data_IF_785641086600
#
_entry.id   IF_785641086600
#
_cell.length_a   1.000
_cell.length_b   1.000
_cell.length_c   1.000
_cell.angle_alpha   90.00
_cell.angle_beta   90.00
_cell.angle_gamma   90.00
#
_symmetry.space_group_name_H-M   'P 1'
#
loop_
_entity.id
_entity.type
_entity.pdbx_description
1 polymer ?
#
# COMPACT_ATOMS: atom_id res chain seq x y z
N UNK A 1 -15.88 -14.15 -3.50
CA UNK A 1 -14.16 -13.65 -2.51
C UNK A 1 -13.45 -15.59 -2.71
N UNK A 2 -12.69 -15.45 -4.21
CA UNK A 2 -11.90 -16.55 -4.23
C UNK A 2 -10.74 -15.98 -2.81
N UNK A 3 -9.88 -17.25 -2.63
CA UNK A 3 -9.55 -17.61 -1.31
C UNK A 3 -7.88 -16.64 -1.88
N UNK A 4 -7.39 -16.60 -3.27
CA UNK A 4 -6.27 -15.76 -3.49
C UNK A 4 -6.70 -14.28 -3.45
N UNK A 5 -8.14 -13.48 -4.25
CA UNK A 5 -8.08 -12.39 -3.49
C UNK A 5 -8.36 -12.28 -2.06
N UNK A 6 -8.71 -12.68 -1.34
CA UNK A 6 -8.70 -12.44 -0.06
C UNK A 6 -7.05 -12.36 0.61
N UNK A 7 -6.32 -13.09 0.22
CA UNK A 7 -4.78 -13.27 0.20
C UNK A 7 -4.12 -11.83 0.20
N UNK A 8 -4.22 -11.79 -1.15
CA UNK A 8 -4.34 -10.37 -1.94
C UNK A 8 -4.57 -9.38 -1.12
N UNK A 9 -5.49 -9.39 -0.62
CA UNK A 9 -6.32 -7.88 0.30
C UNK A 9 -5.97 -7.68 1.43
N UNK A 10 -5.57 -8.94 2.12
CA UNK A 10 -5.00 -8.84 3.53
C UNK A 10 -3.40 -8.27 3.56
N UNK A 11 -2.66 -8.77 2.43
CA UNK A 11 -1.43 -8.65 2.39
C UNK A 11 -1.20 -7.09 2.01
N UNK A 12 -2.21 -6.47 1.36
CA UNK A 12 -2.01 -4.60 1.36
C UNK A 12 -2.28 -4.32 2.11
N UNK A 13 -3.57 -5.02 3.30
CA UNK A 13 -3.73 -3.93 4.76
C UNK A 13 -2.67 -3.92 5.36
N UNK A 14 -2.16 -5.37 5.28
CA UNK A 14 -1.18 -5.80 6.37
C UNK A 14 -0.06 -4.51 5.81
N UNK A 15 0.50 -4.39 4.86
CA UNK A 15 1.84 -3.72 4.33
C UNK A 15 1.10 -2.17 3.78
N UNK A 16 -0.12 -1.76 4.48
CA UNK A 16 -0.32 -0.23 4.27
C UNK A 16 0.69 0.95 4.85
N UNK A 17 1.00 0.56 6.23
CA UNK A 17 2.24 1.34 6.62
C UNK A 17 3.16 1.91 5.99
N UNK A 18 4.29 0.53 5.59
CA UNK A 18 5.25 0.54 4.60
C UNK A 18 4.93 0.79 3.22
N UNK A 19 3.84 0.79 2.50
CA UNK A 19 3.63 1.77 1.64
C UNK A 19 3.64 2.89 1.34
N UNK A 20 2.69 3.63 2.76
CA UNK A 20 2.70 5.24 2.82
C UNK A 20 4.11 5.54 3.21
N UNK A 21 4.78 4.98 3.87
CA UNK A 21 6.82 5.57 3.60
C UNK A 21 7.19 5.16 2.56
N UNK A 22 6.71 4.43 1.59
CA UNK A 22 7.49 3.61 0.63
C UNK A 22 6.92 5.45 -0.53
N UNK A 23 5.87 5.15 -0.72
CA UNK A 23 5.37 6.39 -1.19
C UNK A 23 5.58 7.96 -1.14
N UNK A 24 6.11 8.14 0.15
CA UNK A 24 6.73 9.26 0.57
C UNK A 24 8.49 9.61 0.27
N UNK A 25 8.77 8.22 0.23
CA UNK A 25 10.39 8.13 0.28
C UNK A 25 10.47 8.20 -1.40
N UNK A 26 9.54 7.75 -2.79
CA UNK A 26 9.30 7.60 -3.95
C UNK A 26 9.11 9.25 -4.11
N UNK A 27 8.48 10.34 -3.43
CA UNK A 27 7.72 11.18 -3.54
C UNK A 27 9.15 12.65 -3.98
N UNK A 28 9.91 11.89 -2.54
CA UNK A 28 11.26 12.81 -2.38
C UNK A 28 12.32 12.29 -2.88
N UNK A 29 12.55 11.11 -3.75
CA UNK A 29 13.19 10.89 -4.91
C UNK A 29 12.99 11.72 -5.91
N UNK A 30 11.61 11.56 -6.31
CA UNK A 30 11.08 12.20 -7.66
C UNK A 30 11.85 13.76 -7.42
N UNK A 31 11.29 14.61 -6.56
CA UNK A 31 11.70 16.04 -5.99
C UNK A 31 13.29 16.59 -6.04
N UNK A 32 13.89 15.68 -5.22
CA UNK A 32 15.39 15.34 -5.60
C UNK A 32 16.10 14.45 -6.00
N UNK A 33 16.17 14.63 -7.02
CA UNK A 33 16.87 13.36 -8.35
C UNK A 33 18.09 14.14 -8.04
N UNK A 34 18.90 12.66 -7.34
CA UNK A 34 20.25 12.52 -7.42
C UNK A 34 20.81 13.04 -8.74
N UNK A 35 21.60 14.18 -9.00
CA UNK A 35 22.60 14.70 -10.04
C UNK A 35 23.83 13.82 -9.84
N UNK A 36 24.14 12.97 -10.80
CA UNK A 36 25.72 13.16 -10.94
C UNK A 36 26.28 14.28 -10.78
N UNK A 37 26.78 14.58 -10.17
CA UNK A 37 28.13 16.34 -10.91
C UNK A 37 29.09 15.33 -11.59
N UNK A 38 28.81 15.28 -12.54
CA UNK A 38 29.42 15.23 -13.93
C UNK A 38 31.45 16.14 -14.18
N UNK A 39 31.54 15.58 -13.19
CA UNK A 39 33.25 15.44 -13.42
C UNK A 39 33.89 15.28 -14.97
N UNK A 40 33.42 15.00 -15.58
CA UNK A 40 34.10 14.66 -16.94
C UNK A 40 34.55 16.45 -17.83
N UNK A 41 35.14 17.21 -17.48
CA UNK A 41 35.87 17.81 -18.23
C UNK A 41 36.86 17.16 -19.09
N UNK A 42 36.54 16.63 -19.96
CA UNK A 42 37.56 15.86 -21.14
C UNK A 42 36.97 15.15 -22.19
N UNK A 43 37.17 16.11 -23.28
CA UNK A 43 36.41 16.09 -24.81
C UNK A 43 36.28 14.48 -25.46
N UNK A 44 35.73 14.23 -25.90
CA UNK A 44 35.33 13.12 -26.44
C UNK A 44 33.94 12.76 -27.28
N UNK A 45 33.39 12.82 -28.73
CA UNK A 45 32.23 12.46 -29.14
C UNK A 45 31.65 11.64 -28.69
N UNK A 46 30.90 11.11 -27.85
CA UNK A 46 30.45 9.72 -27.52
C UNK A 46 28.56 9.83 -27.65
N UNK A 47 28.31 8.81 -28.69
CA UNK A 47 26.82 8.63 -29.01
C UNK A 47 26.22 7.94 -28.09
N UNK A 48 26.06 8.66 -26.99
CA UNK A 48 25.45 8.07 -25.93
C UNK A 48 23.21 8.06 -26.33
N UNK A 49 22.84 7.31 -27.53
CA UNK A 49 21.46 7.20 -27.78
C UNK A 49 20.97 6.08 -26.60
N UNK A 50 21.26 6.18 -25.60
CA UNK A 50 20.99 5.24 -24.20
C UNK A 50 19.92 6.58 -23.32
N UNK A 51 19.99 7.81 -24.35
CA UNK A 51 19.78 8.75 -23.61
C UNK A 51 18.29 9.09 -23.05
N UNK A 52 17.08 9.05 -24.11
CA UNK A 52 15.60 9.97 -23.44
C UNK A 52 15.01 8.90 -23.33
N UNK A 53 15.13 7.46 -24.33
CA UNK A 53 13.58 6.77 -24.66
C UNK A 53 13.72 6.03 -23.32
N UNK A 54 14.53 5.79 -23.00
CA UNK A 54 14.82 4.26 -21.63
C UNK A 54 14.89 5.70 -20.58
N UNK A 55 15.17 6.62 -20.30
CA UNK A 55 14.60 7.43 -19.12
C UNK A 55 13.36 7.62 -19.18
N UNK A 56 12.98 7.89 -19.95
CA UNK A 56 11.12 8.10 -20.28
C UNK A 56 10.31 6.59 -19.95
N UNK A 57 10.86 5.58 -20.25
CA UNK A 57 10.40 4.54 -20.17
C UNK A 57 10.47 4.40 -18.30
N UNK A 58 11.50 4.35 -17.89
CA UNK A 58 11.92 4.21 -16.20
C UNK A 58 10.81 4.71 -15.91
N UNK A 59 10.47 6.42 -16.02
CA UNK A 59 9.77 7.24 -15.67
C UNK A 59 7.85 7.00 -15.75
N UNK A 60 7.90 6.30 -16.89
CA UNK A 60 6.64 5.73 -16.88
C UNK A 60 5.95 4.73 -16.08
N UNK A 61 6.95 3.38 -16.15
CA UNK A 61 6.79 2.37 -14.79
C UNK A 61 6.53 2.97 -13.35
N UNK A 62 7.83 3.80 -13.15
CA UNK A 62 7.31 4.59 -11.53
C UNK A 62 6.54 5.32 -11.59
N UNK A 63 5.99 5.67 -12.41
CA UNK A 63 4.95 7.00 -12.30
C UNK A 63 3.51 5.85 -12.25
N UNK A 64 3.27 5.01 -13.11
CA UNK A 64 2.32 3.98 -13.11
C UNK A 64 2.30 2.82 -11.82
N UNK A 65 3.58 2.67 -10.98
CA UNK A 65 3.46 1.94 -9.82
C UNK A 65 3.18 3.07 -8.61
N UNK A 66 3.71 4.30 -8.64
CA UNK A 66 3.03 5.17 -7.59
C UNK A 66 1.62 5.59 -7.75
N UNK A 67 0.81 5.10 -8.84
CA UNK A 67 -0.72 5.39 -9.29
C UNK A 67 -0.98 4.48 -8.46
N UNK A 68 -0.71 3.04 -8.65
CA UNK A 68 -1.15 2.09 -7.64
C UNK A 68 -0.96 1.84 -6.47
N UNK A 69 -0.22 1.95 -6.04
CA UNK A 69 0.19 2.01 -4.82
C UNK A 69 -1.06 3.69 -3.88
N UNK A 70 -0.96 4.51 -4.73
CA UNK A 70 -1.50 6.06 -3.97
C UNK A 70 -3.19 5.26 -4.25
N UNK A 71 -3.49 4.56 -5.05
CA UNK A 71 -4.77 3.99 -5.52
C UNK A 71 -5.51 3.38 -4.09
N UNK A 72 -4.52 2.01 -4.01
CA UNK A 72 -4.38 1.13 -2.76
C UNK A 72 -4.76 1.98 -1.70
N UNK A 73 -3.66 2.60 -1.41
CA UNK A 73 -3.36 3.30 -0.26
C UNK A 73 -5.10 4.36 -0.09
N UNK A 74 -5.44 5.04 -0.77
CA UNK A 74 -6.62 5.61 -0.54
C UNK A 74 -7.95 4.74 -0.73
N UNK A 75 -7.85 3.93 -1.09
CA UNK A 75 -9.27 2.37 -0.88
C UNK A 75 -9.20 2.44 0.69
N UNK A 76 -7.92 1.97 0.88
CA UNK A 76 -7.52 1.75 2.54
C UNK A 76 -8.37 2.66 3.78
N UNK A 77 -7.82 4.42 3.11
CA UNK A 77 -8.51 5.05 3.75
C UNK A 77 -10.06 5.32 3.98
N UNK A 78 -10.68 5.37 2.54
CA UNK A 78 -11.46 5.45 2.85
C UNK A 78 -12.39 4.32 3.33
N UNK A 79 -12.29 3.07 2.79
CA UNK A 79 -12.62 2.32 4.06
C UNK A 79 -12.39 2.16 5.35
N UNK A 80 -11.09 2.72 5.65
CA UNK A 80 -11.05 3.02 7.42
C UNK A 80 -12.00 3.95 7.73
N UNK A 81 -11.93 5.19 7.02
CA UNK A 81 -12.89 6.71 7.62
C UNK A 81 -14.28 6.56 7.63
N UNK A 82 -14.66 5.22 6.27
CA UNK A 82 -16.45 4.88 6.52
C UNK A 82 -16.59 3.52 7.76
N UNK A 83 -15.63 2.93 8.42
CA UNK A 83 -15.72 2.00 9.08
C UNK A 83 -16.58 2.19 10.27
N UNK A 84 -17.27 1.56 10.69
CA UNK A 84 -17.70 1.55 12.44
C UNK A 84 -16.80 1.71 13.15
N UNK A 85 -17.01 2.00 14.55
CA UNK A 85 -15.94 2.28 15.18
C UNK A 85 -14.63 0.94 16.17
N UNK A 86 -16.23 -0.09 16.27
CA UNK A 86 -15.46 -1.90 16.51
C UNK A 86 -14.85 -1.88 14.99
N UNK A 87 -15.03 -1.73 13.53
CA UNK A 87 -14.17 -2.25 13.17
C UNK A 87 -12.72 -1.18 12.54
N UNK A 88 -12.59 -0.36 13.13
CA UNK A 88 -11.72 0.68 13.00
C UNK A 88 -10.29 0.48 14.04
N UNK A 89 -11.01 0.17 15.10
CA UNK A 89 -10.43 -0.59 16.39
C UNK A 89 -9.75 -2.34 15.71
N UNK A 90 -10.45 -3.09 15.47
CA UNK A 90 -10.26 -4.01 14.86
C UNK A 90 -9.05 -4.13 13.56
N UNK A 91 -9.48 -3.16 13.02
CA UNK A 91 -7.87 -2.73 11.54
C UNK A 91 -6.80 -2.36 12.22
N UNK A 92 -7.19 -1.68 13.24
CA UNK A 92 -5.46 -1.09 14.29
C UNK A 92 -4.86 -1.67 14.79
N UNK A 93 -5.81 -2.69 15.46
CA UNK A 93 -4.93 -4.08 16.33
C UNK A 93 -4.68 -5.21 15.65
N UNK A 94 -4.90 -5.39 14.32
CA UNK A 94 -5.08 -6.79 13.26
C UNK A 94 -3.86 -6.30 12.21
N UNK A 95 -3.81 -4.81 11.59
CA UNK A 95 -3.19 -4.95 10.56
C UNK A 95 -1.99 -3.63 10.21
N UNK A 96 -2.67 -2.46 11.63
CA UNK A 96 -2.05 -1.10 11.26
C UNK A 96 -0.82 -1.62 12.67
N UNK A 97 -1.35 -1.86 14.02
CA UNK A 97 0.08 -2.19 14.81
C UNK A 97 0.77 -3.27 14.53
N UNK A 98 1.76 -2.38 14.67
CA UNK A 98 3.23 -3.05 14.41
C UNK A 98 4.57 -2.71 15.50
N UNK A 99 4.82 -3.90 15.90
CA UNK A 99 4.40 -5.41 15.84
C UNK A 99 3.57 -5.60 16.32
N UNK A 100 2.86 -6.83 15.57
CA UNK A 100 0.92 -7.28 16.32
C UNK A 100 1.26 -7.59 18.02
N UNK A 101 0.48 -6.99 18.69
CA UNK A 101 0.54 -7.39 19.77
C UNK A 101 -0.21 -8.13 20.80
N UNK A 102 -1.47 -8.82 19.59
CA UNK A 102 -2.14 -9.27 20.12
C UNK A 102 -2.46 -10.45 19.22
N UNK A 103 -3.00 -12.09 19.51
CA UNK A 103 -3.34 -13.27 18.91
C UNK A 103 -4.84 -12.33 19.01
N UNK A 104 -5.75 -13.29 17.73
CA UNK A 104 -7.04 -13.17 17.74
C UNK A 104 -7.63 -13.79 18.67
N UNK A 105 -7.70 -14.29 19.48
CA UNK A 105 -8.21 -14.41 20.85
C UNK A 105 -7.84 -13.01 21.78
N UNK A 106 -7.27 -12.48 22.14
CA UNK A 106 -6.45 -11.56 22.55
C UNK A 106 -7.17 -10.02 22.29
N UNK A 107 -7.73 -9.92 20.62
CA UNK A 107 -8.25 -8.99 19.98
C UNK A 107 -9.51 -8.96 20.29
N UNK A 108 -10.30 -10.42 20.45
CA UNK A 108 -11.54 -10.46 21.33
C UNK A 108 -11.85 -10.18 22.06
N UNK A 109 -10.85 -10.35 23.32
CA UNK A 109 -11.32 -9.94 24.64
C UNK A 109 -11.05 -8.25 24.80
N UNK A 110 -10.49 -7.87 24.37
CA UNK A 110 -10.17 -6.38 23.86
C UNK A 110 -11.71 -5.99 23.59
N UNK A 111 -12.08 -6.11 22.35
CA UNK A 111 -13.18 -5.67 22.04
C UNK A 111 -14.29 -6.44 22.31
N UNK A 112 -14.52 -7.18 23.53
CA UNK A 112 -15.76 -7.87 23.73
C UNK A 112 -16.11 -8.27 22.70
N UNK A 113 -15.69 -8.83 21.41
CA UNK A 113 -16.56 -9.38 20.57
C UNK A 113 -16.86 -10.95 20.53
N UNK A 114 -17.63 -11.47 20.21
CA UNK A 114 -17.43 -13.08 19.76
C UNK A 114 -16.43 -12.90 18.58
N UNK A 115 -16.14 -14.39 18.64
CA UNK A 115 -15.26 -14.78 17.51
C UNK A 115 -15.97 -14.94 16.05
N UNK A 116 -16.82 -15.46 16.00
CA UNK A 116 -18.21 -15.42 15.05
C UNK A 116 -18.34 -13.73 14.50
N UNK A 117 -18.16 -13.10 15.37
CA UNK A 117 -17.93 -11.60 15.37
C UNK A 117 -17.02 -11.25 14.52
N UNK A 118 -15.91 -11.57 15.00
CA UNK A 118 -14.45 -11.09 14.70
C UNK A 118 -14.62 -11.38 12.93
N UNK A 119 -14.64 -12.94 12.58
CA UNK A 119 -14.50 -13.25 11.28
C UNK A 119 -15.80 -12.51 10.46
N UNK A 120 -16.67 -12.16 11.23
CA UNK A 120 -18.03 -11.55 9.97
C UNK A 120 -17.53 -10.20 9.98
N UNK A 121 -16.59 -9.58 10.60
CA UNK A 121 -16.52 -7.84 11.00
C UNK A 121 -15.14 -7.64 10.31
N UNK A 122 -14.21 -8.97 10.08
CA UNK A 122 -13.06 -8.97 9.05
C UNK A 122 -13.10 -9.46 7.61
N UNK A 123 -14.31 -10.13 7.55
CA UNK A 123 -14.89 -10.13 6.34
C UNK A 123 -15.51 -9.10 5.17
N UNK A 124 -16.10 -8.62 6.27
CA UNK A 124 -16.67 -6.90 5.78
C UNK A 124 -15.69 -5.67 5.51
N UNK A 125 -14.92 -5.66 5.96
CA UNK A 125 -13.77 -5.08 5.72
C UNK A 125 -13.33 -5.62 4.71
N UNK A 126 -12.86 -6.55 4.32
CA UNK A 126 -12.32 -7.41 2.91
C UNK A 126 -13.05 -6.91 2.10
N UNK A 127 -14.94 -7.40 2.11
CA UNK A 127 -15.71 -6.81 0.77
C UNK A 127 -15.83 -5.60 0.87
N UNK A 128 -15.35 -4.45 1.85
CA UNK A 128 -15.67 -3.45 1.77
C UNK A 128 -14.47 -2.35 0.59
N UNK A 129 -13.17 -2.99 1.17
CA UNK A 129 -11.62 -3.03 0.12
C UNK A 129 -12.12 -2.98 -1.30
N UNK A 130 -12.68 -4.71 -1.17
CA UNK A 130 -12.34 -5.08 -2.44
C UNK A 130 -13.85 -4.59 -3.26
N UNK A 131 -14.50 -3.80 -2.86
CA UNK A 131 -15.57 -2.79 -3.48
C UNK A 131 -15.03 -1.21 -4.18
N UNK A 132 -13.93 -0.78 -2.97
CA UNK A 132 -13.16 0.23 -3.46
C UNK A 132 -12.33 0.24 -4.09
N UNK A 133 -11.78 -1.19 -4.39
CA UNK A 133 -10.97 -1.34 -5.41
C UNK A 133 -11.24 -1.58 -6.91
N UNK A 134 -12.91 -1.83 -6.83
CA UNK A 134 -13.25 -2.72 -8.00
C UNK A 134 -12.98 -3.69 -8.62
N UNK A 135 -12.38 -5.10 -7.94
CA UNK A 135 -12.19 -6.07 -7.88
C UNK A 135 -13.71 -7.14 -7.75
N UNK A 136 -13.90 -7.36 -8.74
CA UNK A 136 -15.10 -8.59 -8.94
C UNK A 136 -14.61 -10.17 -8.38
N UNK A 137 -15.44 -10.49 -7.16
CA UNK A 137 -14.82 -11.44 -6.51
C UNK A 137 -16.03 -12.56 -5.88
#
# INVERSE_FOLDING_TARGET
MRKSTINYLESELIQYNSTQKRMADLKEEIQYPWQEQDTNIGGGKSNTITSTTEKQATRLITDKRLAHMHRVSAAITTVYEHAQPVERDLMDLLYFDKPRRYTVDGIICKLPISRATFFRLKKRILHNLADELGIIY
#
